data_IF_145747181499
#
_entry.id   IF_145747181499
#
_cell.length_a   1.000
_cell.length_b   1.000
_cell.length_c   1.000
_cell.angle_alpha   90.00
_cell.angle_beta   90.00
_cell.angle_gamma   90.00
#
_symmetry.space_group_name_H-M   'P 1'
#
loop_
_entity.id
_entity.type
_entity.pdbx_description
1 polymer ?
#
# COMPACT_ATOMS: atom_id res chain seq x y z
N UNK A 1 -27.61 -3.96 -9.80
CA UNK A 1 -27.63 -2.53 -9.71
C UNK A 1 -28.02 -2.25 -11.27
N UNK A 2 -29.19 -1.49 -12.08
CA UNK A 2 -29.69 -1.11 -13.63
C UNK A 2 -28.06 -0.55 -14.07
N UNK A 3 -27.85 -0.41 -15.48
CA UNK A 3 -26.67 0.37 -15.99
C UNK A 3 -26.67 1.58 -15.81
N UNK A 4 -28.16 2.26 -16.31
CA UNK A 4 -28.39 3.43 -16.12
C UNK A 4 -27.35 4.20 -14.90
N UNK A 5 -27.74 3.23 -13.48
CA UNK A 5 -27.30 3.92 -12.03
C UNK A 5 -26.33 3.38 -12.07
N UNK A 6 -25.64 2.41 -12.34
CA UNK A 6 -24.05 2.38 -12.48
C UNK A 6 -23.33 3.54 -13.53
N UNK A 7 -23.52 4.13 -14.46
CA UNK A 7 -23.31 4.72 -15.02
C UNK A 7 -23.10 6.38 -15.07
N UNK A 8 -24.51 6.98 -13.93
CA UNK A 8 -24.66 8.05 -13.30
C UNK A 8 -23.75 7.87 -11.90
N UNK A 9 -23.55 6.88 -11.30
CA UNK A 9 -22.43 6.72 -10.25
C UNK A 9 -21.26 6.85 -10.44
N UNK A 10 -20.34 6.33 -11.82
CA UNK A 10 -19.61 6.38 -12.37
C UNK A 10 -19.09 7.93 -12.62
N UNK A 11 -20.17 8.39 -13.32
CA UNK A 11 -20.12 10.34 -14.20
C UNK A 11 -19.51 10.69 -12.30
N UNK A 12 -20.77 10.78 -11.83
CA UNK A 12 -20.58 11.52 -9.89
C UNK A 12 -19.12 11.17 -9.63
N UNK A 13 -18.16 9.70 -9.23
CA UNK A 13 -16.80 9.71 -9.44
C UNK A 13 -16.16 10.38 -9.87
N UNK A 14 -16.21 10.17 -10.83
CA UNK A 14 -15.19 11.01 -11.49
C UNK A 14 -15.25 12.45 -12.00
N UNK A 15 -16.02 13.33 -11.44
CA UNK A 15 -16.44 14.67 -11.39
C UNK A 15 -16.39 14.91 -10.05
N UNK A 16 -17.34 14.92 -9.46
CA UNK A 16 -17.35 15.02 -7.61
C UNK A 16 -16.10 14.63 -6.98
N UNK A 17 -16.16 15.43 -6.01
CA UNK A 17 -14.82 15.88 -4.96
C UNK A 17 -15.16 15.08 -3.60
N UNK A 18 -14.46 14.17 -3.03
CA UNK A 18 -14.74 13.87 -1.49
C UNK A 18 -15.83 12.38 -1.49
N UNK A 19 -16.07 12.19 -2.83
CA UNK A 19 -16.53 10.65 -2.92
C UNK A 19 -16.46 9.90 -2.37
N UNK A 20 -16.95 8.75 -1.48
CA UNK A 20 -16.52 7.33 -1.57
C UNK A 20 -17.29 6.34 -2.35
N UNK A 21 -16.27 5.55 -3.16
CA UNK A 21 -17.05 4.63 -4.07
C UNK A 21 -16.47 3.21 -3.53
N UNK A 22 -18.15 2.50 -3.02
CA UNK A 22 -18.37 1.14 -2.69
C UNK A 22 -18.29 0.32 -3.99
N UNK A 23 -17.53 -0.86 -4.77
CA UNK A 23 -17.48 -1.37 -5.83
C UNK A 23 -17.24 -2.28 -5.42
N UNK A 24 -18.05 -3.33 -6.57
CA UNK A 24 -16.52 -4.64 -7.11
C UNK A 24 -15.54 -4.39 -8.04
N UNK A 25 -14.66 -5.69 -8.17
CA UNK A 25 -13.38 -5.55 -8.69
C UNK A 25 -14.22 -4.79 -10.09
N UNK A 26 -15.20 -5.13 -10.96
CA UNK A 26 -15.78 -4.96 -11.87
C UNK A 26 -15.58 -3.17 -11.96
N UNK A 27 -16.00 -2.01 -10.92
CA UNK A 27 -15.99 -1.12 -11.45
C UNK A 27 -14.40 -0.48 -11.60
N UNK A 28 -13.71 -0.98 -11.48
CA UNK A 28 -12.23 -0.35 -11.87
C UNK A 28 -11.82 -0.17 -13.08
N UNK A 29 -12.20 -1.04 -14.08
CA UNK A 29 -11.59 -0.89 -15.73
C UNK A 29 -12.00 0.05 -16.32
N UNK A 30 -11.43 0.94 -16.51
CA UNK A 30 -11.20 2.48 -17.28
C UNK A 30 -11.50 3.60 -16.44
N UNK A 31 -11.18 3.38 -14.90
CA UNK A 31 -11.23 4.64 -14.40
C UNK A 31 -10.12 4.99 -13.95
N UNK A 32 -9.97 6.35 -14.65
CA UNK A 32 -8.77 7.04 -14.53
C UNK A 32 -9.12 8.69 -14.00
N UNK A 33 -8.83 8.17 -12.18
CA UNK A 33 -8.84 9.47 -11.41
C UNK A 33 -8.11 9.82 -10.88
N UNK A 34 -6.95 10.68 -10.99
CA UNK A 34 -5.97 10.71 -10.19
C UNK A 34 -5.85 11.12 -8.95
N UNK A 35 -6.81 11.82 -8.44
CA UNK A 35 -6.64 12.29 -6.94
C UNK A 35 -7.26 11.51 -5.73
N UNK A 36 -7.55 9.93 -6.06
CA UNK A 36 -7.82 9.09 -5.32
C UNK A 36 -6.89 9.21 -4.11
N UNK A 37 -7.63 9.37 -2.94
CA UNK A 37 -6.49 9.13 -1.48
C UNK A 37 -5.97 7.81 -1.14
N UNK A 38 -7.59 7.20 -0.91
CA UNK A 38 -7.13 5.93 -0.47
C UNK A 38 -7.72 4.85 -1.02
N UNK A 39 -7.36 3.55 -1.26
CA UNK A 39 -7.85 2.13 -1.73
C UNK A 39 -8.30 0.98 -0.34
N UNK A 40 -9.45 0.77 -0.12
CA UNK A 40 -9.78 -0.38 0.98
C UNK A 40 -10.12 -1.32 0.26
N UNK A 41 -9.48 -2.20 0.51
CA UNK A 41 -9.79 -3.61 0.13
C UNK A 41 -10.79 -3.85 1.60
N UNK A 42 -12.17 -4.53 1.54
CA UNK A 42 -12.82 -5.20 2.64
C UNK A 42 -12.28 -6.68 2.62
N UNK A 43 -12.57 -7.49 1.06
CA UNK A 43 -12.24 -8.64 1.18
C UNK A 43 -10.71 -8.82 0.66
N UNK A 44 -10.11 -10.47 0.56
CA UNK A 44 -9.04 -10.72 0.03
C UNK A 44 -9.08 -10.06 -1.68
N UNK A 45 -8.28 -9.62 -2.33
CA UNK A 45 -8.21 -9.39 -3.78
C UNK A 45 -8.27 -10.84 -4.56
N UNK A 46 -8.09 -11.18 -5.71
CA UNK A 46 -8.16 -12.20 -6.56
C UNK A 46 -6.39 -12.85 -6.45
N UNK A 47 -5.21 -11.84 -6.51
CA UNK A 47 -4.04 -12.06 -6.46
C UNK A 47 -2.78 -10.83 -6.21
N UNK A 48 -1.77 -11.08 -5.65
CA UNK A 48 -0.97 -9.96 -5.86
C UNK A 48 -1.07 -8.70 -7.29
N UNK A 49 -1.45 -9.34 -8.24
CA UNK A 49 -1.07 -8.33 -9.60
C UNK A 49 -2.48 -8.17 -9.71
N UNK A 50 -4.10 -8.41 -8.87
CA UNK A 50 -5.10 -7.79 -8.59
C UNK A 50 -5.07 -7.06 -7.74
N UNK A 51 -4.40 -6.96 -6.19
CA UNK A 51 -3.96 -5.72 -5.31
C UNK A 51 -3.22 -4.66 -5.64
N UNK A 52 -2.27 -5.16 -7.25
CA UNK A 52 -1.46 -3.94 -7.83
C UNK A 52 -2.06 -2.90 -8.31
N UNK A 53 -2.92 -3.57 -9.58
CA UNK A 53 -3.25 -2.69 -10.06
C UNK A 53 -4.39 -2.71 -9.48
N UNK A 54 -5.33 -2.93 -8.44
CA UNK A 54 -6.22 -1.81 -7.51
C UNK A 54 -5.93 -0.73 -6.94
N UNK A 55 -4.87 -0.99 -6.36
CA UNK A 55 -4.10 -0.37 -5.12
C UNK A 55 -3.36 0.89 -6.42
N UNK A 56 -2.78 0.44 -7.29
CA UNK A 56 -2.52 1.40 -8.57
C UNK A 56 -3.41 2.33 -8.62
N UNK A 57 -4.59 2.68 -8.27
CA UNK A 57 -5.60 3.75 -8.53
C UNK A 57 -5.09 4.55 -7.55
N UNK A 58 -4.48 4.67 -6.58
CA UNK A 58 -4.38 5.40 -5.71
C UNK A 58 -3.26 6.50 -5.80
N UNK A 59 -3.42 7.89 -5.80
CA UNK A 59 -2.13 8.84 -5.88
C UNK A 59 -1.50 9.02 -7.59
N UNK A 60 -2.54 8.73 -8.49
CA UNK A 60 -2.07 8.99 -9.55
C UNK A 60 -1.45 10.29 -9.92
N UNK A 61 -2.01 11.56 -9.12
CA UNK A 61 -1.20 12.57 -8.89
C UNK A 61 -0.11 13.03 -8.39
N UNK A 62 0.80 11.82 -8.01
CA UNK A 62 2.14 11.79 -7.13
C UNK A 62 1.88 12.11 -5.50
N UNK A 63 0.79 12.65 -5.18
CA UNK A 63 0.13 13.00 -3.83
C UNK A 63 0.18 11.94 -2.32
N UNK A 64 0.12 11.66 -1.72
CA UNK A 64 0.31 11.02 -0.88
C UNK A 64 -1.52 10.69 -0.83
N UNK A 65 -1.40 8.78 -0.57
CA UNK A 65 -2.10 8.15 -0.75
C UNK A 65 -2.29 6.40 0.20
N UNK A 66 -3.18 6.35 0.59
CA UNK A 66 -3.01 5.37 1.42
C UNK A 66 -4.30 4.17 0.83
N UNK A 67 -2.98 2.61 1.12
CA UNK A 67 -3.59 1.33 0.83
C UNK A 67 -4.10 0.83 2.00
N UNK A 68 -5.39 -0.19 2.65
CA UNK A 68 -5.53 -1.10 3.73
C UNK A 68 -6.11 -1.96 2.55
N UNK A 69 -5.62 -3.20 3.34
CA UNK A 69 -6.78 -5.13 3.22
C UNK A 69 -6.83 -5.57 4.43
N UNK A 70 -8.18 -5.66 4.75
CA UNK A 70 -8.64 -6.69 5.51
C UNK A 70 -8.41 -7.81 5.18
N UNK A 71 -8.26 -8.79 5.98
CA UNK A 71 -8.66 -10.03 5.33
C UNK A 71 -8.57 -10.74 7.15
N UNK A 72 -8.96 -11.93 6.97
CA UNK A 72 -9.62 -12.91 8.44
C UNK A 72 -9.31 -14.16 7.77
N UNK A 73 -8.78 -15.55 8.54
CA UNK A 73 -9.21 -16.82 7.90
C UNK A 73 -10.06 -17.40 7.15
N UNK A 74 -11.20 -17.00 7.46
CA UNK A 74 -12.51 -17.30 6.53
C UNK A 74 -12.50 -16.41 5.43
N UNK A 75 -12.25 -15.61 5.47
CA UNK A 75 -11.83 -14.72 3.68
C UNK A 75 -10.87 -16.20 3.09
N UNK A 76 -9.76 -16.31 3.65
CA UNK A 76 -8.58 -17.48 2.99
C UNK A 76 -9.48 -18.69 2.81
N UNK A 77 -10.26 -19.14 3.43
CA UNK A 77 -11.00 -20.30 3.28
C UNK A 77 -12.21 -20.57 2.03
N UNK A 78 -12.89 -19.41 2.56
CA UNK A 78 -14.07 -18.85 1.20
C UNK A 78 -13.60 -18.63 -0.29
N UNK A 79 -12.05 -18.05 -0.05
CA UNK A 79 -11.19 -17.97 -1.33
C UNK A 79 -11.07 -19.16 -2.31
N UNK A 80 -10.19 -20.03 -1.22
CA UNK A 80 -9.89 -21.80 -1.68
C UNK A 80 -11.38 -22.37 -1.83
N UNK A 81 -12.13 -22.13 -1.48
CA UNK A 81 -13.34 -22.87 -1.75
C UNK A 81 -13.39 -22.48 -3.16
N UNK A 82 -14.18 -20.87 -3.60
CA UNK A 82 -14.32 -20.70 -4.37
C UNK A 82 -13.46 -20.83 -5.49
N UNK A 83 -11.86 -21.57 -5.81
CA UNK A 83 -11.05 -21.86 -6.53
C UNK A 83 -11.36 -23.23 -6.50
N UNK A 84 -11.53 -24.52 -5.89
CA UNK A 84 -11.79 -25.82 -5.59
C UNK A 84 -13.01 -25.98 -6.19
N UNK A 85 -14.04 -25.53 -6.32
CA UNK A 85 -15.31 -25.57 -6.52
C UNK A 85 -16.05 -25.07 -7.76
N UNK A 86 -14.97 -24.35 -8.23
CA UNK A 86 -14.98 -23.47 -9.97
C UNK A 86 -15.02 -24.78 -10.61
N UNK A 87 -15.61 -24.65 -12.06
CA UNK A 87 -15.83 -25.57 -13.43
C UNK A 87 -14.00 -25.51 -13.85
N UNK A 88 -13.14 -24.71 -13.54
CA UNK A 88 -11.51 -24.47 -14.11
C UNK A 88 -11.43 -26.28 -14.10
N UNK A 89 -9.83 -26.53 -15.51
CA UNK A 89 -9.62 -27.73 -15.28
C UNK A 89 -8.58 -27.36 -14.27
N UNK A 90 -7.71 -28.48 -13.85
CA UNK A 90 -7.10 -28.63 -11.97
C UNK A 90 -5.91 -27.61 -12.38
N UNK A 91 -5.53 -27.59 -14.10
CA UNK A 91 -4.09 -26.87 -14.12
C UNK A 91 -4.37 -25.84 -13.63
N UNK A 92 -5.53 -25.10 -13.90
CA UNK A 92 -5.76 -23.27 -13.45
C UNK A 92 -6.41 -23.34 -12.25
N UNK A 93 -7.05 -24.50 -11.93
CA UNK A 93 -7.10 -24.42 -9.87
C UNK A 93 -5.49 -24.22 -9.45
N UNK A 94 -5.07 -24.88 -9.73
CA UNK A 94 -3.21 -25.01 -9.31
C UNK A 94 -2.53 -23.99 -9.42
N UNK A 95 -2.93 -22.98 -10.59
CA UNK A 95 -2.33 -21.80 -10.73
C UNK A 95 -3.20 -20.38 -9.62
N UNK A 96 -4.20 -20.75 -9.70
CA UNK A 96 -5.24 -19.68 -8.85
C UNK A 96 -4.54 -20.05 -7.43
N UNK A 97 -4.59 -21.49 -6.79
CA UNK A 97 -4.11 -21.40 -5.66
C UNK A 97 -2.77 -20.61 -5.31
N UNK A 98 -1.40 -21.26 -6.57
CA UNK A 98 -0.72 -20.23 -5.98
C UNK A 98 -0.92 -18.90 -6.04
N UNK A 99 -1.30 -18.08 -7.02
CA UNK A 99 -1.60 -17.26 -6.58
C UNK A 99 -2.16 -16.57 -5.56
N UNK A 100 -3.23 -17.25 -4.96
CA UNK A 100 -3.47 -16.63 -3.62
C UNK A 100 -2.57 -17.08 -2.77
N UNK A 101 -1.80 -18.20 -2.74
CA UNK A 101 -0.31 -18.37 -1.53
C UNK A 101 0.32 -17.17 -1.78
N UNK A 102 0.87 -16.98 -2.90
CA UNK A 102 1.74 -15.15 -3.13
C UNK A 102 0.94 -14.29 -2.27
N UNK A 103 -0.28 -14.29 -2.31
CA UNK A 103 -0.65 -13.29 -1.63
C UNK A 103 -0.95 -12.97 -0.21
N UNK A 104 -1.11 -14.09 -0.16
CA UNK A 104 -0.88 -14.69 1.56
C UNK A 104 0.18 -14.40 1.89
N UNK A 105 1.43 -14.81 1.37
CA UNK A 105 2.65 -14.69 1.68
C UNK A 105 3.29 -13.01 1.91
N UNK A 106 2.87 -12.40 0.80
CA UNK A 106 2.46 -10.85 0.64
C UNK A 106 2.25 -10.15 2.46
N UNK A 107 1.00 -10.96 2.87
CA UNK A 107 0.42 -9.70 3.73
C UNK A 107 1.09 -10.76 4.75
N UNK A 108 1.43 -11.60 4.73
CA UNK A 108 1.89 -11.89 6.23
C UNK A 108 3.33 -12.18 6.21
N UNK A 109 4.22 -11.01 5.31
CA UNK A 109 5.34 -11.12 5.22
C UNK A 109 5.74 -10.05 6.15
N UNK A 110 6.98 -10.00 6.90
CA UNK A 110 7.85 -9.21 7.99
C UNK A 110 8.68 -8.35 6.96
N UNK A 111 8.77 -8.53 5.72
CA UNK A 111 9.49 -7.72 4.62
C UNK A 111 9.09 -6.10 4.51
N UNK A 112 9.32 -5.66 3.92
CA UNK A 112 8.87 -4.22 3.26
C UNK A 112 8.37 -4.47 1.92
N UNK A 113 6.84 -4.13 2.22
CA UNK A 113 5.41 -4.14 1.31
C UNK A 113 6.20 -4.02 0.02
N UNK A 114 6.65 -3.49 -0.47
CA UNK A 114 6.85 -2.88 -1.68
C UNK A 114 8.01 -3.48 -2.15
N UNK A 115 8.91 -3.86 -1.59
CA UNK A 115 10.06 -5.15 -1.71
C UNK A 115 9.77 -6.57 -2.16
N UNK A 116 8.56 -6.97 -1.36
CA UNK A 116 8.02 -8.09 -1.93
C UNK A 116 7.32 -8.15 -2.50
N UNK A 117 6.57 -7.39 -2.95
CA UNK A 117 5.49 -6.78 -4.02
C UNK A 117 6.72 -6.92 -5.91
N UNK A 118 7.27 -5.70 -5.77
CA UNK A 118 8.19 -5.93 -6.47
C UNK A 118 9.07 -7.38 -7.07
N UNK A 119 9.76 -7.67 -5.56
CA UNK A 119 10.28 -9.39 -6.61
C UNK A 119 9.26 -10.13 -6.63
N UNK A 120 8.13 -10.09 -6.61
CA UNK A 120 7.10 -10.80 -7.56
C UNK A 120 6.90 -10.70 -8.65
N UNK A 121 7.03 -9.14 -9.00
CA UNK A 121 7.25 -9.36 -10.86
C UNK A 121 8.85 -9.24 -11.32
N UNK A 122 9.56 -9.77 -10.33
CA UNK A 122 10.89 -10.43 -10.98
C UNK A 122 12.25 -8.57 -10.76
N UNK A 123 11.48 -7.24 -10.09
CA UNK A 123 12.25 -6.35 -9.98
C UNK A 123 12.55 -6.33 -8.58
N UNK A 124 13.51 -5.67 -7.63
CA UNK A 124 14.38 -5.30 -6.71
C UNK A 124 13.87 -3.89 -6.21
N UNK A 125 14.21 -3.15 -5.22
CA UNK A 125 14.35 -2.43 -4.87
C UNK A 125 14.65 -2.16 -3.32
N UNK A 126 14.97 -0.98 -2.75
CA UNK A 126 15.66 -0.79 -1.00
C UNK A 126 14.00 -0.50 -0.30
N UNK A 127 14.29 -0.47 1.01
CA UNK A 127 12.96 -0.36 1.80
C UNK A 127 11.97 0.70 1.18
N UNK A 128 11.19 0.68 1.47
CA UNK A 128 10.32 2.27 1.13
C UNK A 128 10.01 2.82 2.30
N UNK A 129 10.30 2.76 3.39
CA UNK A 129 10.53 3.91 4.21
C UNK A 129 9.39 4.31 4.74
N UNK A 130 7.94 3.88 4.05
CA UNK A 130 6.32 4.07 4.26
C UNK A 130 4.98 3.10 4.27
N UNK A 131 5.93 1.62 4.26
CA UNK A 131 4.51 1.04 4.38
C UNK A 131 4.59 0.64 6.23
N UNK A 132 3.40 -0.05 6.24
CA UNK A 132 3.29 -0.86 7.81
C UNK A 132 4.46 -1.16 8.46
N UNK A 133 5.20 -2.12 7.68
CA UNK A 133 6.09 -2.92 8.18
C UNK A 133 7.52 -1.99 8.33
N UNK A 134 7.68 -0.76 7.57
CA UNK A 134 9.17 -0.07 7.49
C UNK A 134 8.76 1.48 8.72
N UNK A 135 7.39 1.51 8.75
CA UNK A 135 6.77 2.58 9.91
C UNK A 135 6.87 1.92 11.68
N UNK A 136 6.86 0.96 11.10
CA UNK A 136 6.26 -0.08 12.56
C UNK A 136 6.79 -1.76 11.95
N UNK A 137 8.09 -2.34 12.56
CA UNK A 137 8.77 -3.45 11.89
C UNK A 137 7.61 -4.58 13.08
N UNK A 138 7.07 -5.57 12.52
CA UNK A 138 6.73 -6.44 13.49
C UNK A 138 7.47 -7.57 14.14
N UNK A 139 7.30 -7.13 15.39
CA UNK A 139 8.28 -8.53 15.93
C UNK A 139 7.55 -9.91 15.73
N UNK A 140 8.73 -10.71 15.57
CA UNK A 140 8.17 -12.31 15.44
C UNK A 140 9.07 -13.18 16.42
N UNK A 141 8.01 -14.22 16.92
CA UNK A 141 8.57 -15.45 17.95
C UNK A 141 9.22 -16.66 17.41
N UNK A 142 9.31 -17.67 17.52
CA UNK A 142 9.15 -18.98 17.53
C UNK A 142 7.95 -19.65 17.75
N UNK A 143 7.28 -19.27 16.60
CA UNK A 143 5.63 -20.42 17.01
C UNK A 143 5.24 -21.46 16.98
N UNK A 144 7.01 -22.56 16.96
CA UNK A 144 7.07 -23.78 16.08
C UNK A 144 6.17 -24.88 17.39
N UNK A 145 6.15 -24.47 18.67
CA UNK A 145 5.79 -25.07 19.69
C UNK A 145 4.09 -24.46 19.62
N UNK A 146 3.34 -23.01 19.41
CA UNK A 146 2.29 -22.82 19.30
C UNK A 146 1.56 -23.54 18.15
N UNK A 147 2.42 -23.29 17.18
CA UNK A 147 1.78 -24.41 15.88
C UNK A 147 1.20 -25.60 16.00
N UNK A 148 2.29 -26.66 17.04
CA UNK A 148 2.27 -27.78 17.78
C UNK A 148 1.09 -27.86 18.13
N UNK A 149 0.92 -26.88 19.34
CA UNK A 149 -0.38 -26.81 20.69
C UNK A 149 -1.45 -26.68 19.86
N UNK A 150 -1.56 -25.91 18.77
CA UNK A 150 -3.03 -25.51 17.98
C UNK A 150 -2.86 -26.93 17.29
N UNK A 151 -2.31 -27.19 16.35
CA UNK A 151 -3.00 -28.75 15.53
C UNK A 151 -3.16 -30.03 16.23
N UNK A 152 -2.17 -30.28 17.13
CA UNK A 152 -2.59 -30.94 18.50
C UNK A 152 -4.39 -31.03 19.05
N UNK A 153 -4.63 -29.70 19.75
CA UNK A 153 -5.82 -29.43 20.14
C UNK A 153 -6.94 -29.77 18.84
N UNK A 154 -6.59 -29.17 17.50
CA UNK A 154 -7.54 -29.31 16.66
C UNK A 154 -7.75 -30.87 16.07
N UNK A 155 -6.61 -31.81 15.99
CA UNK A 155 -6.53 -32.78 15.78
C UNK A 155 -7.59 -34.00 16.77
N UNK A 156 -7.41 -33.43 18.21
CA UNK A 156 -7.92 -34.23 19.56
C UNK A 156 -9.12 -34.22 19.54
N UNK A 157 -9.96 -32.42 19.33
CA UNK A 157 -10.92 -32.32 19.26
C UNK A 157 -12.13 -32.78 18.10
N UNK A 158 -11.19 -33.71 16.88
CA UNK A 158 -11.99 -34.20 16.39
C UNK A 158 -12.06 -33.76 15.03
N UNK A 159 -11.33 -32.60 15.06
CA UNK A 159 -11.62 -31.40 13.42
C UNK A 159 -12.08 -31.00 12.93
N UNK A 160 -13.95 -30.81 14.16
CA UNK A 160 -14.60 -29.93 13.26
C UNK A 160 -15.12 -28.71 13.82
N UNK A 161 -14.40 -28.70 15.12
CA UNK A 161 -14.58 -26.94 15.67
C UNK A 161 -14.02 -26.19 15.44
N UNK A 162 -15.13 -25.03 15.71
CA UNK A 162 -14.77 -23.86 14.96
C UNK A 162 -13.54 -23.04 15.91
N UNK A 163 -12.89 -21.74 15.30
CA UNK A 163 -11.37 -21.56 16.25
C UNK A 163 -11.64 -20.75 17.43
N UNK A 164 -12.99 -20.33 17.87
CA UNK A 164 -13.63 -20.09 19.05
C UNK A 164 -13.49 -21.00 20.11
N UNK A 165 -14.16 -22.13 19.54
CA UNK A 165 -14.01 -23.42 20.74
C UNK A 165 -12.72 -24.27 20.87
N UNK A 166 -11.74 -24.01 19.88
CA UNK A 166 -10.36 -24.70 19.56
C UNK A 166 -9.53 -23.63 20.80
N UNK A 167 -9.94 -22.50 20.61
CA UNK A 167 -8.86 -21.46 21.43
C UNK A 167 -9.41 -21.77 23.13
N UNK A 168 -10.79 -21.85 23.29
CA UNK A 168 -11.33 -21.52 25.00
C UNK A 168 -10.39 -23.41 25.32
N UNK A 169 -10.39 -24.79 24.51
CA UNK A 169 -10.07 -25.34 25.23
C UNK A 169 -8.26 -25.50 25.18
N UNK A 170 -7.69 -24.87 24.54
CA UNK A 170 -6.45 -24.78 24.62
C UNK A 170 -5.86 -23.38 26.03
N UNK A 171 -6.99 -22.48 26.24
CA UNK A 171 -7.15 -21.62 27.34
C UNK A 171 -7.52 -22.21 28.80
N UNK A 172 -8.15 -23.48 28.30
CA UNK A 172 -8.27 -24.22 29.87
C UNK A 172 -9.69 -23.30 30.49
N UNK A 173 -10.31 -22.80 29.33
CA UNK A 173 -12.00 -22.16 29.74
C UNK A 173 -13.01 -23.64 29.58
N UNK A 174 -13.50 -23.84 30.70
CA UNK A 174 -14.56 -24.70 30.89
C UNK A 174 -15.83 -23.80 30.35
N UNK A 175 -16.91 -24.94 29.97
CA UNK A 175 -18.49 -24.03 29.51
C UNK A 175 -19.00 -25.57 29.46
N UNK A 176 -20.36 -25.81 29.67
CA UNK A 176 -21.32 -26.89 29.08
C UNK A 176 -21.33 -27.56 27.90
N UNK A 177 -20.50 -26.69 26.94
CA UNK A 177 -20.58 -27.59 25.74
C UNK A 177 -19.10 -28.25 25.61
N UNK A 178 -17.58 -27.64 26.47
CA UNK A 178 -17.13 -28.60 26.55
C UNK A 178 -16.74 -29.80 27.22
N UNK A 179 -17.74 -29.64 28.38
CA UNK A 179 -17.84 -30.44 29.60
C UNK A 179 -18.68 -31.92 28.79
N UNK A 180 -19.70 -31.23 28.46
CA UNK A 180 -20.76 -32.94 27.13
C UNK A 180 -19.74 -33.42 26.34
N UNK A 181 -19.02 -32.43 25.85
CA UNK A 181 -17.53 -33.18 24.60
C UNK A 181 -16.50 -33.84 25.65
N UNK A 182 -16.56 -33.83 26.54
CA UNK A 182 -15.10 -34.29 28.09
C UNK A 182 -13.99 -33.68 27.13
N UNK A 183 -13.98 -32.50 26.65
CA UNK A 183 -12.70 -32.04 26.13
C UNK A 183 -11.86 -31.45 27.20
N UNK A 184 -12.43 -30.92 28.27
CA UNK A 184 -11.92 -30.45 29.40
C UNK A 184 -10.91 -31.75 29.56
N UNK A 185 -11.06 -33.23 29.81
CA UNK A 185 -10.23 -34.28 29.67
C UNK A 185 -9.29 -33.96 29.21
N UNK A 186 -9.59 -33.50 27.97
CA UNK A 186 -8.24 -33.72 26.64
C UNK A 186 -6.85 -33.40 27.32
N UNK A 187 -6.13 -33.64 27.02
CA UNK A 187 -4.40 -33.57 27.15
C UNK A 187 -4.10 -31.70 26.76
N UNK A 188 -4.55 -31.12 25.56
CA UNK A 188 -4.49 -30.09 25.31
C UNK A 188 -5.30 -29.12 25.81
N UNK A 189 -6.00 -29.66 26.96
CA UNK A 189 -6.85 -28.38 27.82
C UNK A 189 -5.97 -27.70 28.63
N UNK A 190 -5.85 -26.44 28.13
CA UNK A 190 -5.39 -25.66 29.32
C UNK A 190 -3.58 -25.18 28.99
N UNK A 191 -3.18 -26.31 27.76
CA UNK A 191 -1.80 -25.91 27.87
C UNK A 191 -1.08 -24.80 26.60
N UNK A 192 -2.46 -23.88 26.32
CA UNK A 192 -2.06 -22.62 25.81
C UNK A 192 -2.12 -21.23 26.33
N UNK A 193 -1.69 -21.19 27.40
CA UNK A 193 -2.27 -20.38 28.68
C UNK A 193 -1.17 -19.48 28.74
N UNK A 194 -0.15 -19.27 27.65
CA UNK A 194 0.93 -18.61 27.60
C UNK A 194 0.47 -17.44 26.45
N UNK A 195 -0.35 -17.51 25.41
CA UNK A 195 -0.89 -16.72 24.81
C UNK A 195 -2.45 -16.27 24.96
N UNK A 196 -2.52 -14.61 25.09
CA UNK A 196 -4.18 -14.46 25.14
C UNK A 196 -4.74 -14.96 23.68
N UNK A 197 -6.38 -14.82 24.19
CA UNK A 197 -7.22 -15.45 22.98
C UNK A 197 -7.12 -14.49 21.58
N UNK A 198 -6.72 -13.25 21.49
CA UNK A 198 -6.58 -12.54 20.29
C UNK A 198 -5.30 -13.55 19.82
N UNK A 199 -3.81 -13.57 20.64
CA UNK A 199 -2.58 -13.93 19.94
C UNK A 199 -2.85 -14.78 19.29
N UNK A 200 -4.09 -16.12 19.88
CA UNK A 200 -4.38 -17.34 19.42
C UNK A 200 -5.24 -17.39 18.33
N UNK A 201 -6.49 -16.17 17.92
CA UNK A 201 -6.77 -16.34 17.09
C UNK A 201 -5.39 -15.75 15.64
N UNK A 202 -4.80 -14.53 15.92
CA UNK A 202 -3.54 -14.49 15.05
C UNK A 202 -2.54 -15.56 14.41
N UNK A 203 -2.79 -16.28 15.64
CA UNK A 203 -1.37 -17.75 15.28
C UNK A 203 -2.31 -18.17 14.55
N UNK A 204 -4.03 -18.56 14.81
CA UNK A 204 -5.02 -19.07 13.99
C UNK A 204 -4.68 -19.17 12.03
N UNK A 205 -4.91 -17.45 11.93
CA UNK A 205 -5.21 -16.99 10.59
C UNK A 205 -3.62 -17.08 10.22
N UNK A 206 -2.38 -16.86 11.09
CA UNK A 206 -1.08 -17.27 10.06
C UNK A 206 -1.17 -18.57 9.96
N UNK A 207 -1.73 -19.86 10.78
CA UNK A 207 -1.59 -21.14 10.29
C UNK A 207 -1.99 -21.68 8.98
N UNK A 208 -3.24 -20.37 8.81
CA UNK A 208 -4.13 -20.85 7.55
C UNK A 208 -3.65 -19.77 6.42
N UNK A 209 -2.71 -19.03 6.42
CA UNK A 209 -2.10 -18.74 5.74
C UNK A 209 -1.12 -19.22 5.15
N UNK A 210 -0.38 -20.07 6.00
CA UNK A 210 0.46 -21.20 5.80
C UNK A 210 0.34 -22.18 4.91
N UNK A 211 -0.84 -22.43 5.06
CA UNK A 211 -1.23 -24.14 4.54
C UNK A 211 -1.49 -24.93 5.47
N UNK A 212 -1.44 -24.72 6.96
CA UNK A 212 -1.51 -26.09 7.69
C UNK A 212 -2.40 -26.73 8.20
N UNK A 213 -3.62 -24.93 7.95
CA UNK A 213 -4.89 -25.18 8.65
C UNK A 213 -5.87 -25.17 7.79
N UNK A 214 -7.04 -25.91 7.50
CA UNK A 214 -8.08 -25.52 6.39
C UNK A 214 -8.92 -25.18 7.54
N UNK A 215 -10.26 -24.11 7.01
CA UNK A 215 -11.47 -24.05 7.69
C UNK A 215 -12.94 -24.42 6.89
N UNK A 216 -13.59 -25.24 7.29
CA UNK A 216 -15.02 -25.85 6.68
C UNK A 216 -16.01 -24.15 6.36
N UNK A 217 -15.82 -23.70 5.47
CA UNK A 217 -16.73 -22.84 5.38
C UNK A 217 -18.40 -22.80 4.76
N UNK A 218 -18.76 -24.05 4.49
CA UNK A 218 -19.69 -24.76 4.22
C UNK A 218 -20.48 -25.15 5.20
N UNK A 219 -19.97 -25.14 6.63
CA UNK A 219 -20.39 -25.62 7.83
C UNK A 219 -20.56 -24.57 8.47
N UNK A 220 -20.16 -24.75 9.65
CA UNK A 220 -20.00 -24.66 11.31
C UNK A 220 -18.14 -22.95 11.07
N UNK A 221 -17.70 -23.31 10.28
CA UNK A 221 -16.41 -22.43 10.42
C UNK A 221 -15.09 -23.62 11.10
N UNK A 222 -15.60 -25.01 10.82
CA UNK A 222 -14.75 -26.14 12.24
C UNK A 222 -13.21 -26.07 11.29
N UNK A 223 -12.47 -26.19 12.09
CA UNK A 223 -11.11 -26.14 11.69
C UNK A 223 -10.88 -27.63 11.78
N UNK A 224 -9.49 -28.04 10.35
CA UNK A 224 -9.26 -29.43 10.28
C UNK A 224 -7.47 -28.99 9.68
N UNK A 225 -6.61 -30.03 9.98
CA UNK A 225 -5.61 -29.97 9.71
C UNK A 225 -5.20 -30.56 8.21
N UNK A 226 -4.43 -29.62 7.17
CA UNK A 226 -4.34 -30.06 6.43
C UNK A 226 -3.07 -31.09 5.87
N UNK A 227 -2.65 -31.66 4.89
CA UNK A 227 -1.71 -32.90 4.70
C UNK A 227 -0.64 -31.82 5.03
N UNK A 228 0.29 -30.38 4.56
CA UNK A 228 1.12 -29.68 5.50
C UNK A 228 1.42 -29.60 6.69
N UNK A 229 0.07 -29.51 7.22
CA UNK A 229 -0.30 -29.59 8.50
C UNK A 229 0.36 -31.12 9.64
N UNK A 230 -0.24 -31.87 8.89
CA UNK A 230 0.11 -32.98 9.37
C UNK A 230 1.20 -33.61 9.56
N UNK A 231 2.00 -33.29 8.28
CA UNK A 231 3.55 -33.08 7.90
C UNK A 231 4.32 -32.37 8.95
N UNK A 232 3.92 -30.98 9.08
CA UNK A 232 4.73 -30.00 10.27
C UNK A 232 4.40 -30.57 11.85
N UNK A 233 3.75 -31.85 11.45
CA UNK A 233 3.47 -32.43 13.44
C UNK A 233 4.57 -33.52 13.23
N UNK A 234 4.65 -34.16 12.56
CA UNK A 234 5.79 -34.86 12.16
C UNK A 234 7.37 -34.78 12.55
N UNK A 235 7.35 -33.47 11.23
CA UNK A 235 9.15 -32.98 11.11
C UNK A 235 9.27 -31.72 11.87
N UNK A 236 8.67 -31.40 12.68
CA UNK A 236 8.59 -30.20 13.72
C UNK A 236 9.45 -29.12 13.17
N UNK A 237 9.28 -28.45 11.65
CA UNK A 237 10.43 -27.60 11.81
C UNK A 237 10.20 -26.68 12.22
N UNK A 238 11.33 -25.62 12.68
CA UNK A 238 10.98 -24.06 12.79
C UNK A 238 10.08 -23.17 12.10
N UNK A 239 9.15 -22.49 12.47
CA UNK A 239 7.79 -21.58 12.11
C UNK A 239 8.54 -20.12 12.79
N UNK A 240 8.22 -19.24 12.09
CA UNK A 240 8.67 -18.02 12.58
C UNK A 240 7.33 -17.20 12.60
N UNK A 241 6.23 -17.03 13.68
CA UNK A 241 5.20 -16.50 13.41
C UNK A 241 5.14 -14.81 13.98
N UNK A 242 4.60 -13.96 13.49
CA UNK A 242 4.09 -12.36 14.08
C UNK A 242 3.47 -12.33 15.05
N UNK A 243 4.37 -11.52 16.38
CA UNK A 243 3.40 -11.41 17.56
C UNK A 243 2.05 -10.23 17.23
N UNK A 244 1.10 -10.56 17.39
CA UNK A 244 0.12 -9.78 17.43
C UNK A 244 0.00 -8.57 18.15
N UNK A 245 0.33 -6.85 17.88
CA UNK A 245 0.70 -5.96 18.56
C UNK A 245 -0.54 -5.53 18.96
N UNK A 246 -1.10 -5.31 20.21
CA UNK A 246 -2.19 -4.23 20.50
C UNK A 246 -2.26 -2.82 20.32
N UNK A 247 -2.53 -2.56 19.19
CA UNK A 247 -3.07 -1.36 18.22
C UNK A 247 -2.50 -0.21 19.71
N UNK A 248 -1.91 0.94 19.28
CA UNK A 248 -1.40 2.00 19.95
C UNK A 248 -2.51 2.82 19.27
N UNK A 249 -3.26 3.56 20.41
CA UNK A 249 -4.31 4.39 20.29
C UNK A 249 -3.42 5.88 19.38
N UNK A 250 -2.19 6.13 20.00
CA UNK A 250 -1.44 7.25 19.20
C UNK A 250 -1.20 7.59 17.87
N UNK A 251 -1.25 6.76 17.08
CA UNK A 251 -1.16 6.37 15.90
C UNK A 251 -1.71 7.52 14.85
N UNK A 252 -2.98 7.51 15.04
CA UNK A 252 -3.90 8.62 14.37
C UNK A 252 -3.06 9.81 14.47
N UNK A 253 -1.82 10.29 15.24
CA UNK A 253 -1.31 11.43 15.21
C UNK A 253 -0.36 11.99 14.15
N UNK A 254 0.48 10.55 14.34
CA UNK A 254 1.71 11.19 13.49
C UNK A 254 1.56 10.67 11.86
N UNK A 255 0.16 9.71 11.35
CA UNK A 255 0.10 9.56 10.64
C UNK A 255 -0.97 10.67 9.80
N UNK A 256 -1.46 11.11 10.51
CA UNK A 256 -2.29 12.69 10.45
C UNK A 256 -1.22 13.69 9.96
N UNK A 257 -0.29 13.72 10.54
CA UNK A 257 0.43 14.42 10.64
C UNK A 257 1.88 14.42 9.28
N UNK A 258 2.26 13.45 8.52
CA UNK A 258 2.58 12.81 7.91
C UNK A 258 1.59 13.16 5.98
N UNK A 259 0.57 12.91 6.67
CA UNK A 259 -0.61 13.63 5.63
C UNK A 259 -0.83 14.90 5.47
N UNK A 260 -0.26 16.03 6.57
CA UNK A 260 -0.11 17.31 6.81
C UNK A 260 0.68 17.84 6.35
N UNK A 261 1.83 17.51 5.46
CA UNK A 261 2.72 18.65 5.07
C UNK A 261 2.39 19.61 3.86
N UNK A 262 1.50 20.42 4.36
CA UNK A 262 1.42 21.68 4.42
C UNK A 262 1.06 22.60 5.19
N UNK A 263 2.04 23.74 5.07
CA UNK A 263 2.08 24.96 6.14
C UNK A 263 0.48 25.42 6.60
N UNK A 264 -0.40 25.40 7.77
CA UNK A 264 -1.24 25.46 7.69
C UNK A 264 -2.06 26.76 6.55
N UNK A 265 -1.27 27.62 6.34
CA UNK A 265 -1.27 29.30 5.71
C UNK A 265 -1.38 28.62 3.89
N UNK A 266 -0.72 27.89 3.78
CA UNK A 266 -0.94 26.98 2.52
C UNK A 266 -2.06 26.59 2.27
N UNK A 267 -2.51 25.78 3.09
CA UNK A 267 -3.84 24.96 2.79
C UNK A 267 -5.33 25.59 2.83
N UNK A 268 -5.23 27.12 3.66
CA UNK A 268 -6.41 27.79 2.94
C UNK A 268 -5.93 28.17 1.79
N UNK A 269 -4.83 28.51 1.22
CA UNK A 269 -5.05 28.84 -0.27
C UNK A 269 -5.20 27.55 -1.49
N UNK A 270 -4.89 26.64 -0.81
CA UNK A 270 -4.75 25.37 -1.62
C UNK A 270 -6.79 24.91 -1.42
N UNK A 271 -7.26 25.30 -0.65
CA UNK A 271 -8.70 25.10 -0.57
C UNK A 271 -9.60 26.16 -1.63
N UNK A 272 -9.26 27.07 -1.36
CA UNK A 272 -9.68 28.26 -2.36
C UNK A 272 -9.15 27.69 -4.19
N UNK A 273 -7.96 27.29 -3.99
CA UNK A 273 -7.65 26.91 -5.72
C UNK A 273 -8.47 25.89 -5.88
N UNK A 274 -8.82 24.67 -4.77
CA UNK A 274 -9.81 23.80 -5.56
C UNK A 274 -10.98 24.47 -5.37
N UNK A 275 -11.71 24.98 -4.78
CA UNK A 275 -12.87 25.88 -5.17
C UNK A 275 -12.93 26.33 -6.36
N UNK A 276 -12.13 27.05 -6.59
CA UNK A 276 -12.02 27.69 -8.51
C UNK A 276 -12.12 26.46 -9.26
N UNK A 277 -10.92 25.44 -9.38
CA UNK A 277 -11.40 24.87 -10.04
C UNK A 277 -12.13 23.92 -10.22
N UNK A 278 -12.73 23.72 -8.99
CA UNK A 278 -14.48 22.67 -8.96
C UNK A 278 -15.40 23.51 -9.67
N UNK A 279 -15.30 25.12 -9.44
CA UNK A 279 -16.40 26.03 -10.31
C UNK A 279 -16.14 25.61 -12.00
N UNK A 280 -15.17 26.32 -12.46
CA UNK A 280 -14.33 26.01 -13.61
C UNK A 280 -14.87 24.76 -14.66
N UNK A 281 -14.34 23.67 -13.82
CA UNK A 281 -15.43 22.58 -13.80
C UNK A 281 -16.77 22.06 -14.26
N UNK A 282 -17.33 22.67 -13.82
CA UNK A 282 -18.72 22.60 -13.68
C UNK A 282 -19.22 23.26 -14.76
N UNK A 283 -19.09 24.18 -14.91
CA UNK A 283 -18.84 25.67 -15.78
C UNK A 283 -18.89 24.83 -17.11
N UNK A 284 -17.39 24.23 -17.84
CA UNK A 284 -17.08 23.53 -18.79
C UNK A 284 -17.83 21.55 -18.64
N UNK A 285 -18.22 21.13 -18.04
CA UNK A 285 -18.93 19.99 -17.89
C UNK A 285 -17.66 18.54 -17.94
N UNK A 286 -16.47 19.19 -17.29
CA UNK A 286 -15.34 18.21 -17.23
C UNK A 286 -14.95 18.18 -15.91
N UNK A 287 -13.83 17.09 -15.72
CA UNK A 287 -13.65 16.54 -14.49
C UNK A 287 -12.61 17.66 -14.15
N UNK A 288 -12.59 17.51 -12.79
CA UNK A 288 -11.68 18.48 -11.86
C UNK A 288 -10.17 18.37 -12.28
N UNK A 289 -9.39 17.23 -12.33
CA UNK A 289 -8.24 17.06 -12.43
C UNK A 289 -7.74 17.69 -14.30
N UNK A 290 -8.63 17.48 -15.21
CA UNK A 290 -8.41 18.19 -16.50
C UNK A 290 -7.97 19.28 -16.58
N UNK A 291 -8.60 20.54 -15.78
CA UNK A 291 -8.16 21.76 -15.15
C UNK A 291 -6.54 22.09 -14.95
N UNK A 292 -6.37 21.42 -13.74
CA UNK A 292 -5.05 21.13 -12.93
C UNK A 292 -5.32 19.96 -11.61
N UNK A 293 -3.97 18.81 -11.56
CA UNK A 293 -3.89 17.85 -10.70
C UNK A 293 -3.82 19.07 -9.17
N UNK A 294 -4.30 18.56 -8.39
CA UNK A 294 -3.90 18.28 -6.70
C UNK A 294 -2.61 19.24 -7.06
N UNK A 295 -1.39 18.12 -7.30
CA UNK A 295 -0.02 18.54 -7.12
C UNK A 295 0.57 20.04 -7.83
N UNK A 296 -0.72 20.60 -9.15
CA UNK A 296 -0.19 21.48 -9.57
C UNK A 296 -0.50 22.87 -8.35
N UNK A 297 -1.83 22.50 -8.26
CA UNK A 297 -2.51 23.66 -7.12
C UNK A 297 -1.61 23.84 -5.67
N UNK A 298 -1.18 22.17 -5.32
CA UNK A 298 0.03 22.57 -4.05
C UNK A 298 0.99 23.18 -4.55
N UNK A 299 1.61 22.91 -5.44
CA UNK A 299 3.31 24.03 -5.95
C UNK A 299 1.97 25.53 -6.32
N UNK A 300 1.16 26.15 -6.75
CA UNK A 300 0.56 27.40 -6.58
C UNK A 300 0.96 27.91 -5.16
N UNK A 301 -0.10 26.77 -4.37
CA UNK A 301 -0.55 27.04 -3.01
C UNK A 301 1.36 27.91 -2.30
N UNK A 302 1.65 26.41 -2.51
CA UNK A 302 3.27 26.98 -2.13
C UNK A 302 4.05 27.91 -2.46
N UNK A 303 4.25 28.60 -3.83
CA UNK A 303 5.03 29.38 -4.77
C UNK A 303 4.28 31.07 -4.27
N UNK A 304 3.44 30.53 -4.55
CA UNK A 304 1.98 31.85 -4.33
C UNK A 304 2.41 32.77 -6.13
N UNK A 305 2.25 32.45 -7.38
CA UNK A 305 2.96 33.24 -8.35
C UNK A 305 2.61 34.29 -8.47
N UNK A 306 2.61 35.23 -8.79
CA UNK A 306 1.91 36.40 -9.08
C UNK A 306 1.94 36.67 -10.46
N UNK A 307 2.18 36.29 -11.20
CA UNK A 307 2.31 36.66 -12.74
C UNK A 307 1.96 35.18 -13.61
N UNK A 308 1.76 35.21 -14.65
CA UNK A 308 1.41 34.02 -15.69
C UNK A 308 2.90 33.81 -15.98
N UNK A 309 4.02 34.55 -16.06
CA UNK A 309 5.14 33.52 -16.48
C UNK A 309 5.99 33.15 -15.75
N UNK A 310 5.46 33.35 -13.73
CA UNK A 310 5.81 32.70 -12.90
C UNK A 310 4.74 31.62 -12.55
N UNK A 311 3.55 31.32 -13.11
CA UNK A 311 2.67 30.08 -12.87
C UNK A 311 3.30 29.30 -13.82
N UNK A 312 3.41 29.58 -15.42
CA UNK A 312 4.49 28.45 -16.05
C UNK A 312 5.39 27.84 -15.32
N UNK A 313 5.97 28.19 -14.58
CA UNK A 313 7.16 27.69 -13.69
C UNK A 313 6.76 26.49 -13.24
N UNK A 314 5.35 26.52 -12.83
CA UNK A 314 4.82 25.41 -11.83
C UNK A 314 4.50 23.94 -12.57
N UNK A 315 5.22 22.80 -12.51
CA UNK A 315 4.90 21.54 -13.43
C UNK A 315 3.81 21.42 -13.42
N UNK A 316 2.97 20.93 -14.30
CA UNK A 316 1.61 20.43 -14.64
C UNK A 316 0.66 21.95 -15.23
N UNK A 317 1.40 22.86 -15.42
CA UNK A 317 0.62 24.41 -15.39
C UNK A 317 1.11 24.55 -17.36
N UNK A 318 1.02 23.76 -18.05
CA UNK A 318 1.22 23.98 -19.60
C UNK A 318 0.59 25.44 -20.20
N UNK A 319 1.04 25.65 -21.09
CA UNK A 319 0.93 26.80 -22.24
C UNK A 319 -0.93 26.94 -22.09
N UNK A 320 -1.45 25.99 -23.08
CA UNK A 320 -2.50 25.71 -23.28
C UNK A 320 -3.45 26.32 -22.20
N UNK A 321 -3.09 25.45 -20.88
CA UNK A 321 -3.88 25.22 -19.83
C UNK A 321 -4.09 26.92 -18.68
N UNK A 322 -2.77 27.51 -19.11
CA UNK A 322 -2.16 28.90 -18.75
C UNK A 322 -2.97 29.93 -19.58
N UNK A 323 -3.20 29.86 -20.51
CA UNK A 323 -4.10 30.68 -21.58
C UNK A 323 -5.13 30.70 -21.74
N UNK A 324 -5.82 29.34 -20.56
CA UNK A 324 -6.97 29.46 -20.52
C UNK A 324 -7.99 29.72 -19.16
N UNK A 325 -7.13 29.17 -17.97
CA UNK A 325 -7.44 29.31 -17.00
C UNK A 325 -6.40 29.76 -15.98
N UNK A 326 -5.18 30.67 -16.76
CA UNK A 326 -4.25 30.90 -15.48
C UNK A 326 -4.46 32.32 -14.88
N UNK A 327 -5.44 33.26 -15.27
CA UNK A 327 -5.74 34.37 -14.61
C UNK A 327 -6.52 34.12 -13.51
N UNK A 328 -7.86 33.22 -13.83
CA UNK A 328 -8.66 33.25 -12.65
C UNK A 328 -7.99 32.55 -11.53
N UNK A 329 -6.77 31.54 -11.85
CA UNK A 329 -5.98 31.05 -10.27
C UNK A 329 -5.35 32.59 -10.07
N UNK A 330 -4.12 32.94 -11.28
CA UNK A 330 -4.09 34.06 -9.98
C UNK A 330 -4.98 35.37 -9.41
N UNK A 331 -5.89 35.77 -9.98
CA UNK A 331 -6.99 36.23 -9.10
C UNK A 331 -7.08 35.88 -7.79
N UNK A 332 -7.36 34.15 -7.60
CA UNK A 332 -7.61 33.65 -6.58
C UNK A 332 -6.75 33.72 -5.49
N UNK A 333 -4.84 33.75 -6.02
CA UNK A 333 -4.19 34.12 -5.05
C UNK A 333 -3.72 35.37 -4.84
N UNK A 334 -3.93 36.35 -4.92
CA UNK A 334 -3.50 37.68 -5.14
C UNK A 334 -4.64 38.00 -4.09
N UNK A 335 -5.87 37.44 -4.06
CA UNK A 335 -6.99 37.91 -3.43
C UNK A 335 -6.60 37.54 -2.07
N UNK A 336 -6.59 36.35 -1.97
CA UNK A 336 -5.79 35.51 -0.56
C UNK A 336 -4.53 36.31 0.22
N UNK A 337 -3.78 36.93 -0.86
CA UNK A 337 -2.40 37.16 -0.12
C UNK A 337 -2.95 39.36 0.10
N UNK A 338 -3.92 39.81 -0.27
CA UNK A 338 -4.23 41.32 0.12
C UNK A 338 -4.94 40.70 0.93
N UNK A 339 -5.91 39.81 1.43
CA UNK A 339 -6.65 39.78 2.87
C UNK A 339 -5.69 39.36 3.94
N UNK A 340 -4.66 38.24 3.54
CA UNK A 340 -3.82 38.55 4.68
C UNK A 340 -2.40 39.61 4.78
N UNK A 341 -2.49 40.25 4.13
CA UNK A 341 -1.81 41.61 4.09
C UNK A 341 -2.91 42.68 5.05
N UNK A 342 -3.81 42.66 5.08
CA UNK A 342 -4.77 43.50 5.98
C UNK A 342 -5.33 42.82 7.13
N UNK A 343 -4.82 41.30 7.33
CA UNK A 343 -5.19 41.18 8.56
C UNK A 343 -3.82 41.05 9.83
N UNK A 344 -2.67 41.60 8.96
CA UNK A 344 -1.42 42.02 9.53
C UNK A 344 -1.26 43.90 9.73
N UNK A 345 -1.63 44.34 10.71
CA UNK A 345 -1.47 45.00 11.87
C UNK A 345 0.17 45.04 11.85
N UNK A 346 0.66 46.55 11.98
CA UNK A 346 2.27 45.94 12.35
C UNK A 346 1.94 46.19 14.03
N UNK A 347 2.31 45.13 14.97
CA UNK A 347 3.02 45.39 16.48
C UNK A 347 4.02 44.20 16.74
N UNK A 348 5.18 44.68 16.73
CA UNK A 348 6.00 43.91 17.87
C UNK A 348 7.07 43.05 17.19
N UNK A 349 7.66 42.91 16.78
CA UNK A 349 9.30 42.90 16.85
C UNK A 349 9.38 41.58 17.83
N UNK A 350 9.43 40.19 17.09
CA UNK A 350 9.76 38.89 16.53
C UNK A 350 11.29 38.59 15.46
N UNK A 351 12.05 38.13 15.47
CA UNK A 351 12.91 37.54 14.83
C UNK A 351 12.70 36.52 13.82
N UNK A 352 12.77 36.59 12.55
CA UNK A 352 12.65 35.55 11.75
C UNK A 352 12.68 34.27 12.19
N UNK A 353 11.50 33.07 12.29
CA UNK A 353 12.31 31.96 13.07
C UNK A 353 12.45 30.87 11.65
N UNK A 354 13.79 30.48 11.81
CA UNK A 354 14.39 29.54 10.81
C UNK A 354 13.65 28.65 10.10
N UNK A 355 13.29 28.63 9.31
CA UNK A 355 12.85 27.80 8.18
C UNK A 355 13.72 26.29 7.98
N UNK A 356 12.58 25.81 8.82
CA UNK A 356 12.81 23.94 9.03
C UNK A 356 13.14 23.40 7.37
N UNK A 357 14.43 22.37 7.14
CA UNK A 357 14.42 22.28 5.70
C UNK A 357 13.31 21.40 5.37
N UNK A 358 13.11 21.34 4.01
CA UNK A 358 11.93 20.19 3.28
C UNK A 358 12.71 19.26 3.63
N UNK A 359 11.65 17.86 3.89
CA UNK A 359 12.19 16.25 3.96
C UNK A 359 12.87 16.00 3.17
N UNK A 360 12.97 16.17 1.45
CA UNK A 360 13.87 16.07 0.53
C UNK A 360 14.89 16.41 0.92
N UNK A 361 15.38 17.81 1.64
CA UNK A 361 17.11 18.31 2.36
C UNK A 361 17.78 17.07 3.80
N UNK A 362 16.41 16.84 4.19
CA UNK A 362 17.21 16.51 5.51
C UNK A 362 17.80 14.79 5.11
N UNK A 363 16.93 14.28 3.85
CA UNK A 363 17.52 12.88 3.12
C UNK A 363 18.42 13.18 2.32
N UNK A 364 19.08 14.28 1.78
CA UNK A 364 19.97 14.27 1.23
C UNK A 364 21.66 14.61 1.67
N UNK A 365 21.57 14.13 3.25
CA UNK A 365 23.04 14.15 3.54
C UNK A 365 23.50 12.46 3.62
N UNK A 366 22.19 11.95 4.07
CA UNK A 366 21.98 10.26 4.31
C UNK A 366 22.35 9.95 2.66
N UNK A 367 21.71 10.43 1.89
CA UNK A 367 21.75 9.41 0.38
C UNK A 367 23.31 9.19 -0.12
N UNK A 368 23.76 10.58 0.71
CA UNK A 368 25.00 11.49 -0.15
C UNK A 368 26.49 10.58 0.60
N UNK A 369 25.99 10.07 1.79
CA UNK A 369 26.78 9.08 2.27
C UNK A 369 27.33 7.81 2.18
N UNK A 370 26.05 7.47 0.75
CA UNK A 370 26.29 6.28 0.51
C UNK A 370 26.32 6.21 -0.82
N UNK A 371 25.79 7.35 -1.55
CA UNK A 371 26.14 7.64 -2.86
C UNK A 371 26.46 9.33 -3.46
N UNK A 372 27.88 9.72 -3.49
CA UNK A 372 28.07 10.89 -3.64
C UNK A 372 27.41 12.05 -4.51
N UNK A 373 26.68 11.08 -5.63
CA UNK A 373 26.30 11.47 -6.89
C UNK A 373 25.04 11.43 -7.17
N UNK A 374 23.81 11.07 -6.42
CA UNK A 374 22.90 10.74 -6.47
C UNK A 374 21.84 11.20 -7.95
N UNK A 375 21.77 12.90 -7.67
CA UNK A 375 20.98 13.20 -8.85
C UNK A 375 21.79 14.33 -9.75
N UNK A 376 23.10 14.24 -9.83
CA UNK A 376 23.90 15.15 -10.94
C UNK A 376 23.46 14.45 -12.68
N UNK A 377 23.18 15.07 -13.40
CA UNK A 377 22.94 15.24 -14.76
C UNK A 377 24.49 14.72 -15.30
N UNK A 378 23.87 13.53 -16.20
CA UNK A 378 24.97 12.67 -16.52
C UNK A 378 25.62 13.18 -17.64
N UNK A 379 26.87 13.40 -18.03
CA UNK A 379 27.94 13.73 -19.03
C UNK A 379 27.85 13.20 -19.82
N UNK A 380 28.17 13.35 -21.72
CA UNK A 380 28.56 12.34 -22.35
C UNK A 380 29.69 11.95 -22.29
N UNK A 381 30.82 12.14 -21.40
CA UNK A 381 31.46 11.30 -20.66
C UNK A 381 31.58 9.82 -20.30
N UNK A 382 30.60 10.40 -19.15
CA UNK A 382 29.75 9.14 -18.04
C UNK A 382 28.95 8.03 -19.27
N UNK A 383 28.42 8.92 -19.94
CA UNK A 383 27.35 7.88 -20.94
C UNK A 383 28.43 6.97 -21.80
N UNK A 384 29.59 7.11 -22.81
CA UNK A 384 30.53 6.38 -23.18
C UNK A 384 31.15 5.81 -22.61
N UNK A 385 31.61 5.93 -21.09
CA UNK A 385 31.87 4.96 -20.17
C UNK A 385 31.17 3.84 -19.58
N UNK A 386 29.74 4.56 -19.55
CA UNK A 386 29.14 3.32 -18.98
C UNK A 386 28.87 1.98 -20.09
N UNK A 387 28.28 2.84 -21.39
CA UNK A 387 28.68 1.94 -22.49
C UNK A 387 29.83 1.07 -22.99
N UNK A 388 30.76 1.47 -22.76
CA UNK A 388 31.97 0.52 -22.20
C UNK A 388 32.19 -0.06 -21.43
N UNK A 389 31.93 0.25 -20.13
CA UNK A 389 31.70 -0.69 -18.77
C UNK A 389 30.75 -1.91 -19.11
N UNK A 390 29.57 -0.97 -19.59
CA UNK A 390 28.36 -2.48 -19.77
C UNK A 390 28.43 -3.56 -21.12
N UNK A 391 29.36 -3.16 -22.00
CA UNK A 391 29.80 -3.50 -23.21
C UNK A 391 30.29 -5.06 -22.61
N UNK A 392 31.40 -4.43 -21.65
CA UNK A 392 31.94 -5.65 -20.89
C UNK A 392 32.27 -6.52 -19.93
N UNK A 393 30.60 -6.40 -19.79
CA UNK A 393 29.58 -7.48 -18.69
C UNK A 393 30.04 -6.80 -17.26
N UNK A 394 30.54 -5.65 -16.98
CA UNK A 394 30.23 -5.19 -15.68
C UNK A 394 28.94 -5.31 -14.57
N UNK A 395 29.44 -5.96 -14.04
CA UNK A 395 27.94 -6.21 -12.84
C UNK A 395 27.21 -4.72 -12.60
N UNK A 396 25.99 -4.73 -12.59
CA UNK A 396 25.14 -2.92 -12.33
C UNK A 396 25.61 -2.88 -10.93
N UNK A 397 26.03 -3.36 -9.81
CA UNK A 397 26.60 -2.83 -8.44
C UNK A 397 27.83 -2.35 -8.40
N UNK A 398 29.03 -2.73 -9.38
CA UNK A 398 30.23 -2.66 -9.76
C UNK A 398 30.37 -0.99 -10.65
N UNK A 399 29.12 -0.73 -11.79
CA UNK A 399 29.04 -0.07 -12.28
C UNK A 399 28.00 1.25 -10.88
N UNK A 400 27.59 1.28 -10.49
CA UNK A 400 27.07 1.79 -9.13
C UNK A 400 28.27 2.47 -8.13
N UNK A 401 29.13 1.53 -7.71
CA UNK A 401 30.15 2.10 -7.45
C UNK A 401 31.09 2.95 -7.99
N UNK A 402 31.10 2.73 -9.45
CA UNK A 402 32.04 3.35 -10.38
C UNK A 402 31.97 5.01 -10.55
N UNK A 403 30.32 4.75 -10.56
CA UNK A 403 30.09 6.01 -10.95
C UNK A 403 29.41 6.97 -9.81
N UNK A 404 29.51 6.16 -8.71
CA UNK A 404 29.31 6.74 -7.52
C UNK A 404 27.79 7.31 -7.60
N UNK A 405 26.79 6.20 -7.67
CA UNK A 405 25.31 6.55 -8.36
C UNK A 405 24.85 5.66 -8.18
N UNK A 406 23.44 5.93 -7.95
CA UNK A 406 22.29 4.56 -7.16
C UNK A 406 22.19 3.19 -8.58
N UNK A 407 22.60 2.42 -7.77
CA UNK A 407 21.86 1.36 -8.96
C UNK A 407 20.45 1.37 -10.09
N UNK A 408 19.54 1.96 -9.56
CA UNK A 408 18.58 2.31 -10.15
C UNK A 408 18.70 3.48 -11.69
N UNK A 409 19.77 4.84 -10.93
CA UNK A 409 20.08 5.44 -11.40
C UNK A 409 20.75 4.82 -12.88
N UNK A 410 21.53 3.87 -12.63
CA UNK A 410 22.63 2.95 -13.96
C UNK A 410 21.88 2.45 -14.95
N UNK A 411 20.36 1.77 -14.29
CA UNK A 411 19.40 0.51 -14.97
C UNK A 411 18.61 2.11 -15.77
N UNK A 412 18.13 3.39 -15.11
CA UNK A 412 17.28 3.66 -16.09
C UNK A 412 18.10 4.58 -17.06
N UNK A 413 19.72 5.00 -17.31
CA UNK A 413 20.51 6.00 -17.64
C UNK A 413 20.69 4.35 -18.92
N UNK A 414 20.95 3.51 -18.53
CA UNK A 414 21.51 2.20 -20.00
C UNK A 414 20.00 2.06 -20.83
N UNK A 415 18.95 2.19 -20.26
CA UNK A 415 17.51 1.94 -21.21
C UNK A 415 17.50 3.02 -21.59
N UNK A 416 18.05 4.37 -21.30
CA UNK A 416 17.77 5.56 -22.30
C UNK A 416 18.29 5.99 -22.99
N UNK A 417 20.06 4.94 -23.41
CA UNK A 417 21.19 5.11 -24.19
C UNK A 417 21.19 3.75 -25.31
N UNK A 418 20.50 2.68 -24.82
CA UNK A 418 19.89 1.92 -25.63
C UNK A 418 18.22 1.53 -25.67
N UNK A 419 17.70 2.47 -26.33
CA UNK A 419 15.93 2.23 -26.73
C UNK A 419 16.27 0.73 -27.78
N UNK A 420 15.23 -0.33 -27.53
CA UNK A 420 15.10 -1.64 -27.71
C UNK A 420 14.44 -1.06 -29.29
N UNK A 421 14.75 -1.12 -30.64
CA UNK A 421 14.72 -0.75 -31.80
C UNK A 421 13.54 -1.95 -32.11
N UNK A 422 12.52 -1.70 -31.85
CA UNK A 422 10.99 -2.32 -32.46
C UNK A 422 11.82 -3.50 -33.28
N UNK A 423 12.03 -4.81 -33.12
CA UNK A 423 12.00 -5.95 -33.90
C UNK A 423 11.04 -6.14 -35.09
N UNK A 424 11.12 -5.61 -36.26
CA UNK A 424 10.31 -6.62 -37.21
C UNK A 424 10.93 -7.84 -37.20
N UNK A 425 9.99 -9.05 -36.78
CA UNK A 425 10.17 -10.37 -36.90
C UNK A 425 9.18 -10.68 -37.89
N UNK A 426 9.66 -10.83 -39.18
CA UNK A 426 9.14 -11.82 -40.36
C UNK A 426 8.66 -13.08 -39.72
#
# INVERSE_FOLDING_TARGET
MEMKARGENQRRFQHEQGLIMVATIAFGMGIDKPDVRFVLHADLPASVEAFYQETGRAGRDGLPAETLMLYGAEDIALRRRFIDESDAPDARKRTERRKLDALLGFAESCQCRRQVLLRYFGDDCDACGNCDICLDPPETFDGSIAAQKLLSCIYRTGERFGQAHVVSVLLGEFDERIGRLDHDKLSTFGIGKEHDRNAWRSIVRQLVAHGLITVDVTGHGGLSISPEGRRFLREKPSLSLRVLKKARPERKSAQRQAAQAFPAADRVLFDKLRGKRLELAKAQNVPPYVIFHDKTLAAMAARRPRSVAELATIPGAGEVKLARYGEAFLMVINEHDVRAGEDMRPDDGLPPSPLLPSANEERLPAIRQHHARPYEKWTQAEDAALLSLHAAGTPLSQLATHFRRQPSAIRSRLAKLFPESDGETS
#
